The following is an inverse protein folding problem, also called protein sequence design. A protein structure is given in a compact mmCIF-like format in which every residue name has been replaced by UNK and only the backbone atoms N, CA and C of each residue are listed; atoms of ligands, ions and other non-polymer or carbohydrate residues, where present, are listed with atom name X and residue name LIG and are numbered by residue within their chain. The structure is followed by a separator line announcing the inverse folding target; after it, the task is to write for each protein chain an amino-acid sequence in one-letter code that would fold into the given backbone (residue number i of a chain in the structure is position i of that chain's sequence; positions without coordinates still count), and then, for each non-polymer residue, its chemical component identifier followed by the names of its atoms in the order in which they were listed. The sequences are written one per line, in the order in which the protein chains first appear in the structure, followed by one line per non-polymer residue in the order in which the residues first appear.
data_IF_987069234415
#
_entry.id   IF_987069234415
#
_cell.length_a   1.000
_cell.length_b   1.000
_cell.length_c   1.000
_cell.angle_alpha   90.00
_cell.angle_beta   90.00
_cell.angle_gamma   90.00
#
_symmetry.space_group_name_H-M   'P 1'
#
loop_
_entity.id
_entity.type
_entity.pdbx_description
1 polymer ?
#
# COMPACT_ATOMS: atom_id res chain seq x y z
N UNK A 1 13.07 20.13 7.39
CA UNK A 1 14.01 19.94 6.74
C UNK A 1 13.72 17.88 6.12
N UNK A 2 13.71 17.74 5.08
CA UNK A 2 13.32 16.44 4.33
C UNK A 2 14.14 15.37 5.02
N UNK A 3 12.90 14.42 5.58
CA UNK A 3 13.89 12.82 6.04
C UNK A 3 14.35 12.36 4.89
N UNK A 4 15.80 11.79 4.95
CA UNK A 4 16.27 11.19 3.49
C UNK A 4 16.19 10.18 3.78
N UNK A 5 15.93 9.24 4.86
CA UNK A 5 15.54 8.25 5.35
C UNK A 5 14.16 7.26 4.43
N UNK A 6 13.51 7.98 4.15
CA UNK A 6 11.78 8.64 3.70
C UNK A 6 12.36 8.65 2.21
N UNK A 7 13.11 9.22 1.50
CA UNK A 7 13.05 9.75 0.54
C UNK A 7 13.59 8.48 -0.59
N UNK A 8 14.21 7.47 -0.31
CA UNK A 8 14.99 6.85 -0.06
C UNK A 8 14.11 5.34 -0.34
N UNK A 9 12.86 5.73 0.15
CA UNK A 9 11.36 4.52 -0.48
C UNK A 9 10.95 4.61 -1.40
N UNK A 10 11.41 5.84 -1.86
CA UNK A 10 10.65 6.26 -3.52
C UNK A 10 11.04 5.78 -4.45
N UNK A 11 12.26 5.20 -5.25
CA UNK A 11 12.73 4.40 -5.88
C UNK A 11 11.90 3.01 -6.31
N UNK A 12 11.21 2.74 -5.33
CA UNK A 12 10.79 0.94 -5.25
C UNK A 12 9.09 1.31 -5.81
N UNK A 13 8.69 2.54 -5.63
CA UNK A 13 7.39 2.73 -5.81
C UNK A 13 6.89 2.39 -7.57
N UNK A 14 7.75 2.76 -8.36
CA UNK A 14 7.89 2.76 -10.11
C UNK A 14 7.91 1.81 -10.31
N UNK A 15 8.64 0.38 -9.60
CA UNK A 15 8.64 -0.54 -10.26
C UNK A 15 7.63 -1.64 -9.70
N UNK A 16 7.38 -1.07 -8.71
CA UNK A 16 5.87 -1.87 -7.80
C UNK A 16 4.90 -1.85 -8.71
N UNK A 17 4.76 -0.10 -9.37
CA UNK A 17 3.27 0.07 -10.02
C UNK A 17 3.53 -0.55 -11.61
N UNK A 18 4.63 -0.43 -11.90
CA UNK A 18 4.97 -0.82 -13.28
C UNK A 18 4.61 -2.77 -13.48
N UNK A 19 4.80 -3.38 -12.55
CA UNK A 19 5.19 -5.02 -12.12
C UNK A 19 3.56 -5.37 -10.88
N UNK A 20 2.60 -4.71 -11.07
CA UNK A 20 1.33 -4.93 -10.41
C UNK A 20 0.92 -5.92 -10.42
N UNK A 21 0.86 -6.75 -11.95
CA UNK A 21 0.68 -7.74 -11.79
C UNK A 21 1.32 -9.03 -11.29
N UNK A 22 2.75 -8.69 -10.76
CA UNK A 22 3.71 -10.00 -9.79
C UNK A 22 2.71 -10.52 -9.11
N UNK A 23 2.82 -11.82 -9.14
CA UNK A 23 1.88 -12.75 -7.99
C UNK A 23 2.54 -12.40 -6.94
N UNK A 24 3.47 -11.79 -7.13
CA UNK A 24 4.34 -11.17 -4.93
C UNK A 24 3.74 -10.20 -4.30
N UNK A 25 3.01 -9.29 -5.22
CA UNK A 25 2.49 -8.64 -4.69
C UNK A 25 1.03 -8.12 -4.54
N UNK A 26 0.60 -8.24 -3.51
CA UNK A 26 -1.58 -8.11 -3.06
C UNK A 26 -1.57 -6.59 -3.10
N UNK A 27 -2.59 -6.48 -4.04
CA UNK A 27 -3.01 -4.90 -4.43
C UNK A 27 -4.73 -5.43 -3.50
N UNK A 28 -4.99 -3.98 -2.75
CA UNK A 28 -6.66 -4.30 -2.76
C UNK A 28 -7.33 -3.19 -2.26
N UNK A 29 -8.70 -2.91 -2.15
CA UNK A 29 -9.27 -1.88 -2.45
C UNK A 29 -9.89 -1.80 -0.59
N UNK A 30 -9.78 -0.99 0.35
CA UNK A 30 -10.45 -1.15 1.63
C UNK A 30 -10.79 0.11 2.12
N UNK A 31 -11.93 0.36 2.88
CA UNK A 31 -13.07 1.22 2.92
C UNK A 31 -12.78 1.41 4.65
N UNK A 32 -11.57 2.79 4.53
CA UNK A 32 -11.19 2.87 5.96
C UNK A 32 -12.93 3.69 7.19
N UNK A 33 -12.66 3.35 8.05
CA UNK A 33 -13.68 4.19 8.68
C UNK A 33 -14.22 5.93 8.82
N UNK A 34 -13.44 6.43 8.19
CA UNK A 34 -13.98 7.84 7.51
C UNK A 34 -14.19 7.79 6.26
N UNK A 35 -14.93 6.26 6.18
CA UNK A 35 -16.05 6.54 4.56
C UNK A 35 -14.50 6.34 3.12
N UNK A 36 -13.60 6.44 3.64
CA UNK A 36 -12.49 7.10 2.31
C UNK A 36 -12.02 6.07 1.92
N UNK A 37 -12.65 5.39 0.68
CA UNK A 37 -11.82 4.11 0.06
C UNK A 37 -10.18 4.21 -0.19
N UNK A 38 -9.69 3.62 0.17
CA UNK A 38 -7.55 3.18 0.23
C UNK A 38 -7.56 1.79 -0.71
N UNK A 39 -6.56 2.34 -1.85
CA UNK A 39 -6.05 0.98 -2.81
C UNK A 39 -4.46 1.13 -1.88
N UNK A 40 -4.88 -0.47 -1.14
CA UNK A 40 -3.40 -0.77 -0.62
C UNK A 40 -2.56 -2.08 -1.44
N UNK A 41 -1.09 -1.34 -1.94
CA UNK A 41 -0.42 -2.34 -2.92
C UNK A 41 0.83 -2.82 -1.90
N UNK A 42 1.37 -3.74 -1.56
CA UNK A 42 1.89 -4.29 -0.55
C UNK A 42 2.69 -5.74 -1.41
N UNK A 43 4.02 -5.30 -1.10
CA UNK A 43 5.12 -6.43 -1.20
C UNK A 43 5.47 -7.17 -0.16
N UNK A 44 4.42 -8.38 -0.11
CA UNK A 44 4.52 -8.86 1.35
C UNK A 44 6.05 -9.59 1.68
N UNK A 45 6.64 -9.95 0.29
CA UNK A 45 7.98 -10.71 0.75
C UNK A 45 9.04 -9.47 1.44
N UNK A 46 8.87 -8.32 1.05
CA UNK A 46 10.20 -7.28 0.92
C UNK A 46 9.32 -6.40 2.54
N UNK A 47 8.29 -6.89 2.54
CA UNK A 47 7.74 -5.67 4.24
C UNK A 47 7.20 -4.17 3.16
N UNK A 48 6.89 -4.17 1.93
CA UNK A 48 6.93 -2.65 2.00
C UNK A 48 5.66 -2.84 1.06
N UNK A 49 4.98 -1.71 1.69
CA UNK A 49 3.37 -1.24 1.68
C UNK A 49 3.43 0.16 1.31
N UNK A 50 2.52 0.26 0.36
CA UNK A 50 2.30 1.26 -0.80
C UNK A 50 0.65 1.67 -0.22
N UNK A 51 0.49 3.15 0.31
CA UNK A 51 -0.98 3.38 0.46
C UNK A 51 -1.35 4.45 -0.61
N UNK A 52 -2.55 4.18 -1.41
CA UNK A 52 -3.27 5.26 -2.49
C UNK A 52 -4.73 5.42 -1.86
N UNK A 53 -5.22 6.99 -1.28
CA UNK A 53 -6.32 7.55 -1.84
C UNK A 53 -7.40 7.10 -2.80
N UNK A 54 -8.20 6.36 -3.03
CA UNK A 54 -8.83 6.48 -4.35
C UNK A 54 -10.16 7.53 -4.40
N UNK A 55 -9.99 8.22 -5.89
CA UNK A 55 -11.08 9.22 -5.82
C UNK A 55 -12.27 8.55 -7.17
N UNK A 56 -13.32 9.35 -6.66
CA UNK A 56 -14.48 8.65 -7.26
C UNK A 56 -14.70 8.54 -8.98
N UNK A 57 -13.68 9.26 -9.57
CA UNK A 57 -13.39 9.63 -10.79
C UNK A 57 -11.90 8.32 -11.17
N UNK A 58 -12.03 7.50 -10.55
CA UNK A 58 -11.25 6.14 -10.52
C UNK A 58 -9.77 6.48 -10.55
N UNK A 59 -9.23 7.94 -10.07
CA UNK A 59 -7.86 8.22 -9.99
C UNK A 59 -7.25 7.64 -8.47
N UNK A 60 -6.36 7.48 -8.45
CA UNK A 60 -4.94 7.48 -7.49
C UNK A 60 -4.13 8.49 -6.87
N UNK A 61 -4.17 8.37 -5.69
CA UNK A 61 -2.81 9.46 -5.41
C UNK A 61 -2.21 8.76 -4.06
N UNK A 62 -1.18 8.68 -4.22
CA UNK A 62 0.31 8.20 -3.06
C UNK A 62 -0.09 8.93 -2.19
N UNK A 63 -0.21 8.81 -0.70
CA UNK A 63 -0.46 9.01 0.46
C UNK A 63 0.76 8.68 0.65
N UNK A 64 1.31 7.51 0.81
CA UNK A 64 2.45 7.19 2.01
C UNK A 64 2.66 5.81 1.29
N UNK A 65 4.11 6.12 1.05
CA UNK A 65 4.73 4.18 1.65
C UNK A 65 6.05 3.93 2.17
N UNK A 66 5.82 2.67 3.20
CA UNK A 66 6.93 2.71 4.23
C UNK A 66 6.90 0.44 4.16
N UNK A 67 8.23 0.34 5.01
CA UNK A 67 8.13 -0.64 5.36
C UNK A 67 7.39 -1.26 6.19
N UNK A 68 7.04 -2.46 6.56
CA UNK A 68 6.05 -2.83 7.27
C UNK A 68 7.30 -3.67 8.78
N UNK A 69 7.80 -2.96 9.31
CA UNK A 69 8.55 -3.32 10.34
C UNK A 69 8.28 -4.26 11.30
N UNK A 70 6.80 -3.90 11.76
CA UNK A 70 6.58 -4.98 12.69
C UNK A 70 5.57 -6.07 12.54
N UNK A 71 5.73 -7.07 13.49
CA UNK A 71 4.59 -8.40 12.92
C UNK A 71 3.16 -8.12 13.51
N UNK A 72 3.05 -7.22 14.36
CA UNK A 72 1.79 -7.12 14.29
C UNK A 72 1.28 -6.06 13.61
N UNK A 73 1.88 -5.35 12.84
CA UNK A 73 1.46 -4.35 12.05
C UNK A 73 1.09 -5.51 10.12
N UNK A 74 1.90 -6.51 10.22
CA UNK A 74 1.73 -7.43 9.03
C UNK A 74 0.29 -8.19 9.34
N UNK A 75 0.40 -8.65 10.74
CA UNK A 75 -1.16 -9.20 10.64
C UNK A 75 -2.26 -8.70 10.40
N UNK A 76 -2.52 -6.95 10.68
CA UNK A 76 -3.20 -6.09 10.73
C UNK A 76 -3.82 -6.35 9.15
N UNK A 77 -2.74 -5.90 8.10
CA UNK A 77 -2.67 -5.80 7.01
C UNK A 77 -3.35 -7.31 6.15
N UNK A 78 -2.65 -8.33 7.12
CA UNK A 78 -3.42 -9.67 6.14
C UNK A 78 -4.62 -9.62 6.77
N UNK A 79 -5.17 -9.16 7.60
CA UNK A 79 -6.77 -9.06 8.07
C UNK A 79 -7.42 -7.86 7.25
N UNK A 80 -6.62 -7.32 7.20
CA UNK A 80 -7.35 -5.80 5.88
C UNK A 80 -7.76 -7.03 4.37
N UNK A 81 -6.56 -7.08 4.24
CA UNK A 81 -6.76 -8.00 2.98
C UNK A 81 -8.07 -9.18 2.63
N UNK A 82 -8.08 -9.94 3.91
CA UNK A 82 -9.15 -10.48 3.93
C UNK A 82 -10.51 -10.39 3.63
N UNK A 83 -10.62 -8.34 4.53
CA UNK A 83 -12.07 -8.26 4.36
C UNK A 83 -12.26 -7.01 2.82
N UNK A 84 -11.33 -7.34 2.58
CA UNK A 84 -11.24 -6.00 1.08
C UNK A 84 -12.70 -6.17 -0.06
N UNK A 85 -13.04 -4.99 -0.73
CA UNK A 85 -13.74 -4.74 -1.30
C UNK A 85 -13.74 -5.50 -2.50
N UNK A 86 -14.88 -6.06 -2.53
CA UNK A 86 -14.34 -7.05 -3.39
C UNK A 86 -15.39 -6.57 -5.17
#
# INVERSE_FOLDING_TARGET
MPDLRRSERLPWARPMLDNADAMEVLDWDFKEGDGIVKTYVWLKDFDYLMVLKKYPDGRRRLITSFWVEYQNTRRKLEKKYDRRIR
#
